data_IF_740206225154
#
_entry.id   IF_740206225154
#
_cell.length_a   1.000
_cell.length_b   1.000
_cell.length_c   1.000
_cell.angle_alpha   90.00
_cell.angle_beta   90.00
_cell.angle_gamma   90.00
#
_symmetry.space_group_name_H-M   'P 1'
#
loop_
_entity.id
_entity.type
_entity.pdbx_description
1 polymer ?
#
# COMPACT_ATOMS: atom_id res chain seq x y z
N UNK A 1 1.50 8.45 -9.24
CA UNK A 1 1.49 7.45 -8.51
C UNK A 1 0.11 7.94 -7.53
N UNK A 2 -0.71 6.68 -7.19
CA UNK A 2 -1.87 6.76 -6.33
C UNK A 2 -1.37 5.89 -4.84
N UNK A 3 -1.74 6.67 -4.27
CA UNK A 3 -1.53 5.80 -2.70
C UNK A 3 -2.28 6.28 -1.79
N UNK A 4 -2.50 5.25 -0.66
CA UNK A 4 -3.79 5.40 0.42
C UNK A 4 -3.24 5.79 2.23
N UNK A 5 -3.82 6.53 2.90
CA UNK A 5 -3.26 6.60 3.95
C UNK A 5 -4.97 6.55 4.76
N UNK A 6 -4.45 5.45 5.73
CA UNK A 6 -5.52 5.17 6.91
C UNK A 6 -4.78 5.77 8.19
N UNK A 7 -5.90 6.90 8.63
CA UNK A 7 -5.55 7.81 9.78
C UNK A 7 -6.89 7.07 10.57
N UNK A 8 -6.27 6.95 12.06
CA UNK A 8 -7.09 6.47 13.05
C UNK A 8 -6.48 7.44 14.20
N UNK A 9 -7.88 8.14 14.78
CA UNK A 9 -7.63 8.96 15.57
C UNK A 9 -8.43 8.58 16.75
N UNK A 10 -7.77 8.87 17.87
CA UNK A 10 -8.61 8.22 19.13
C UNK A 10 -8.79 9.50 20.14
N UNK A 11 -9.76 9.66 20.78
CA UNK A 11 -10.05 10.88 22.08
C UNK A 11 -11.23 10.22 22.89
N UNK A 12 -10.20 8.90 23.51
CA UNK A 12 -10.98 8.10 24.76
C UNK A 12 -10.63 8.61 25.82
N UNK A 13 -10.71 7.90 27.31
CA UNK A 13 -10.30 8.63 28.57
C UNK A 13 -8.90 7.40 28.82
N UNK A 14 -8.72 6.66 27.82
CA UNK A 14 -7.87 5.33 27.97
C UNK A 14 -6.47 5.70 26.90
N UNK A 15 -6.69 6.55 25.91
CA UNK A 15 -6.00 7.08 24.65
C UNK A 15 -6.35 8.58 23.90
N UNK A 16 -5.30 9.18 23.64
CA UNK A 16 -5.53 10.23 23.13
C UNK A 16 -4.63 10.38 21.91
N UNK A 17 -4.76 10.25 20.50
CA UNK A 17 -3.89 10.42 19.64
C UNK A 17 -3.79 10.36 18.39
N UNK A 18 -3.20 9.70 17.37
CA UNK A 18 -3.18 9.47 16.28
C UNK A 18 -2.50 8.48 15.34
N UNK A 19 -2.75 7.38 14.70
CA UNK A 19 -2.00 6.83 13.75
C UNK A 19 -2.44 6.71 12.57
N UNK A 20 -1.10 6.92 11.91
CA UNK A 20 -1.06 7.05 10.36
C UNK A 20 -0.21 5.66 9.62
N UNK A 21 -1.24 5.18 8.29
CA UNK A 21 -0.20 4.18 8.07
C UNK A 21 -0.40 4.06 6.79
N UNK A 22 0.69 3.96 5.74
CA UNK A 22 0.34 4.35 4.44
C UNK A 22 0.27 2.99 3.37
N UNK A 23 -0.83 2.67 2.47
CA UNK A 23 -0.83 1.84 1.15
C UNK A 23 -0.75 1.91 0.25
N UNK A 24 -0.37 1.27 -0.87
CA UNK A 24 -0.23 1.49 -2.39
C UNK A 24 -1.44 0.82 -2.80
N UNK A 25 -2.39 0.02 -2.23
CA UNK A 25 -3.41 -0.58 -2.47
C UNK A 25 -4.73 -0.66 -1.60
N UNK A 26 -5.67 -0.04 -2.49
CA UNK A 26 -6.92 0.64 -1.52
C UNK A 26 -7.59 -0.37 -0.57
N UNK A 27 -7.52 -1.72 -1.51
CA UNK A 27 -8.50 -2.77 -0.83
C UNK A 27 -7.58 -2.90 0.53
N UNK A 28 -6.12 -3.24 0.61
CA UNK A 28 -5.28 -3.51 1.89
C UNK A 28 -5.64 -2.39 2.54
N UNK A 29 -5.61 -0.97 2.17
CA UNK A 29 -5.91 0.08 3.01
C UNK A 29 -7.47 0.16 3.93
N UNK A 30 -8.49 -0.63 3.03
CA UNK A 30 -10.15 -0.52 3.31
C UNK A 30 -10.31 -2.14 4.55
N UNK A 31 -9.41 -3.15 4.20
CA UNK A 31 -9.35 -4.77 4.73
C UNK A 31 -8.40 -3.78 6.18
N UNK A 32 -7.15 -3.46 6.33
CA UNK A 32 -6.84 -3.42 7.36
C UNK A 32 -7.70 -2.43 8.46
N UNK A 33 -8.11 -1.18 7.46
CA UNK A 33 -9.35 -0.34 8.46
C UNK A 33 -10.21 -1.17 9.35
N UNK A 34 -10.71 -2.15 8.78
CA UNK A 34 -11.79 -2.94 8.46
C UNK A 34 -11.30 -3.83 9.95
N UNK A 35 -10.30 -4.68 9.75
CA UNK A 35 -9.72 -5.58 11.14
C UNK A 35 -9.57 -4.19 12.38
N UNK A 36 -8.73 -3.34 12.16
CA UNK A 36 -8.48 -2.40 13.26
C UNK A 36 -9.86 -2.09 14.02
N UNK A 37 -11.17 -1.64 13.12
CA UNK A 37 -12.22 -1.20 13.81
C UNK A 37 -12.96 -2.53 14.64
N UNK A 38 -13.15 -3.84 13.93
CA UNK A 38 -13.33 -5.02 14.76
C UNK A 38 -12.91 -5.62 15.73
N UNK A 39 -11.72 -4.80 15.97
CA UNK A 39 -11.31 -5.03 17.34
C UNK A 39 -11.00 -4.06 18.32
N UNK A 40 -11.32 -2.85 17.57
CA UNK A 40 -11.55 -1.46 18.93
C UNK A 40 -12.82 -2.27 19.29
N UNK A 41 -13.45 -2.54 18.36
CA UNK A 41 -15.56 -2.45 19.00
C UNK A 41 -15.54 -3.87 20.04
N UNK A 42 -14.30 -5.00 19.79
CA UNK A 42 -14.49 -6.18 21.01
C UNK A 42 -13.73 -5.90 21.90
N UNK A 43 -12.84 -5.05 21.65
CA UNK A 43 -11.82 -4.18 23.02
C UNK A 43 -13.03 -3.23 24.01
N UNK A 44 -13.91 -2.46 23.27
CA UNK A 44 -14.95 -1.18 24.21
C UNK A 44 -15.85 -2.50 24.28
N UNK A 45 -16.30 -3.68 23.71
CA UNK A 45 -17.34 -4.28 24.27
C UNK A 45 -18.72 -3.95 23.99
N UNK A 46 -18.28 -2.99 23.04
CA UNK A 46 -19.75 -2.14 22.78
C UNK A 46 -20.94 -2.94 22.57
N UNK A 47 -21.01 -3.91 22.03
CA UNK A 47 -22.33 -4.83 21.84
C UNK A 47 -23.19 -5.50 23.33
N UNK A 48 -22.03 -5.32 24.00
CA UNK A 48 -22.50 -5.68 25.39
C UNK A 48 -23.35 -4.66 26.62
N UNK A 49 -23.46 -3.55 26.16
CA UNK A 49 -24.17 -2.45 26.58
C UNK A 49 -25.27 -1.92 26.41
N UNK A 50 -26.14 -0.84 26.71
CA UNK A 50 -27.05 -0.37 26.22
C UNK A 50 -26.90 1.09 25.75
N UNK A 51 -26.62 1.35 24.49
CA UNK A 51 -26.79 2.33 23.96
C UNK A 51 -27.30 3.66 24.04
N UNK A 52 -27.01 4.61 24.00
CA UNK A 52 -27.87 5.78 23.68
C UNK A 52 -27.75 6.63 22.32
N UNK A 53 -28.86 7.77 22.51
CA UNK A 53 -29.10 8.06 20.76
C UNK A 53 -27.69 8.27 20.43
N UNK A 54 -26.93 9.10 20.87
CA UNK A 54 -25.11 9.90 20.17
C UNK A 54 -24.20 8.81 20.39
N UNK A 55 -24.54 7.36 20.39
CA UNK A 55 -23.58 6.44 19.79
C UNK A 55 -23.53 6.17 18.91
N UNK A 56 -22.28 6.04 18.23
CA UNK A 56 -22.44 5.17 16.95
C UNK A 56 -21.13 4.41 16.64
N UNK A 57 -21.33 2.91 16.17
CA UNK A 57 -20.66 2.08 15.62
C UNK A 57 -20.92 1.70 14.28
N UNK A 58 -20.34 2.17 12.95
CA UNK A 58 -20.04 2.09 11.67
C UNK A 58 -18.85 1.78 11.26
N UNK A 59 -18.96 0.32 10.18
CA UNK A 59 -17.39 0.11 9.22
C UNK A 59 -17.90 0.88 8.01
N UNK A 60 -18.10 1.99 7.24
CA UNK A 60 -18.30 2.23 5.71
C UNK A 60 -17.17 1.60 4.81
N UNK A 61 -17.01 2.03 4.08
CA UNK A 61 -16.01 1.92 2.64
C UNK A 61 -14.47 2.67 2.97
N UNK A 62 -15.05 3.77 3.64
CA UNK A 62 -13.22 5.07 3.39
C UNK A 62 -13.43 5.37 5.17
N UNK A 63 -14.25 5.74 5.51
CA UNK A 63 -14.31 5.69 7.35
C UNK A 63 -14.96 4.79 7.95
N UNK A 64 -14.58 4.45 9.29
CA UNK A 64 -15.33 3.89 10.47
C UNK A 64 -15.46 5.04 11.39
N UNK A 65 -16.28 4.44 12.58
CA UNK A 65 -16.70 5.46 13.97
C UNK A 65 -16.91 3.88 15.00
N UNK A 66 -16.36 4.51 16.07
CA UNK A 66 -16.98 3.85 17.26
C UNK A 66 -16.71 5.32 18.36
N UNK A 67 -18.75 5.20 19.30
CA UNK A 67 -18.43 6.89 19.74
C UNK A 67 -19.59 6.40 20.93
N UNK A 68 -19.01 6.19 22.68
CA UNK A 68 -19.61 5.54 23.13
C UNK A 68 -19.59 6.90 23.88
N UNK A 69 -20.64 8.33 24.20
CA UNK A 69 -20.69 9.45 24.75
C UNK A 69 -19.64 10.33 24.47
N UNK A 70 -18.66 10.51 25.06
CA UNK A 70 -17.34 11.44 24.69
C UNK A 70 -16.53 10.81 24.55
N UNK A 71 -16.16 9.16 24.76
CA UNK A 71 -15.51 8.76 24.12
C UNK A 71 -15.71 8.66 22.54
N UNK A 72 -14.29 8.71 21.49
CA UNK A 72 -14.72 8.61 19.96
C UNK A 72 -13.23 7.55 19.40
N UNK A 73 -13.46 6.49 18.47
CA UNK A 73 -12.83 6.19 17.95
C UNK A 73 -12.85 6.53 16.24
N UNK A 74 -12.15 7.23 15.36
CA UNK A 74 -12.28 7.57 14.47
C UNK A 74 -11.19 6.75 13.38
N UNK A 75 -11.43 6.16 11.67
CA UNK A 75 -10.66 5.97 11.45
C UNK A 75 -11.30 6.39 9.65
N UNK A 76 -10.07 7.22 8.63
CA UNK A 76 -10.57 7.03 7.71
C UNK A 76 -9.64 7.37 6.82
N UNK A 77 -9.83 6.98 5.15
CA UNK A 77 -8.51 6.61 4.13
C UNK A 77 -9.33 7.77 3.43
N UNK A 78 -7.53 8.29 3.15
CA UNK A 78 -7.24 9.40 2.47
C UNK A 78 -6.61 8.77 1.18
N UNK A 79 -6.91 8.81 0.17
CA UNK A 79 -6.69 8.98 -1.37
C UNK A 79 -5.65 10.09 -1.87
N UNK A 80 -4.40 9.80 -2.27
CA UNK A 80 -3.16 11.27 -2.71
C UNK A 80 -2.92 10.34 -3.61
N UNK A 81 -1.93 11.17 -4.68
CA UNK A 81 -1.59 11.50 -5.66
C UNK A 81 0.00 11.88 -5.92
N UNK A 82 1.44 11.22 -5.81
CA UNK A 82 2.68 11.86 -6.44
C UNK A 82 2.69 11.79 -7.72
N UNK A 83 3.45 13.06 -7.70
CA UNK A 83 3.76 12.74 -9.38
C UNK A 83 5.54 12.23 -9.35
N UNK A 84 5.12 11.05 -9.73
CA UNK A 84 6.39 10.43 -10.03
C UNK A 84 6.81 9.77 -11.21
N UNK A 85 8.21 10.28 -11.74
CA UNK A 85 8.21 10.08 -13.27
C UNK A 85 9.72 9.43 -12.67
N UNK A 86 9.96 9.06 -14.17
CA UNK A 86 11.64 7.67 -14.12
C UNK A 86 11.66 8.32 -15.55
N UNK A 87 13.13 8.40 -16.23
CA UNK A 87 13.08 8.78 -17.45
C UNK A 87 14.58 7.98 -17.21
N UNK A 88 14.63 7.16 -18.16
CA UNK A 88 15.42 6.40 -18.69
C UNK A 88 16.48 6.52 -19.98
N UNK A 89 17.89 6.75 -19.94
CA UNK A 89 18.45 6.86 -21.37
C UNK A 89 18.75 5.62 -21.23
N UNK A 90 18.70 5.00 -22.49
CA UNK A 90 18.66 3.86 -23.30
C UNK A 90 19.86 4.37 -24.45
N UNK A 91 20.72 4.04 -25.08
CA UNK A 91 21.95 4.04 -26.08
C UNK A 91 22.71 2.51 -26.04
N UNK A 92 22.73 1.99 -27.62
CA UNK A 92 22.87 1.25 -28.42
C UNK A 92 22.57 -0.12 -27.25
N UNK A 93 20.74 0.12 -26.94
CA UNK A 93 20.65 -1.18 -26.43
C UNK A 93 20.40 -1.29 -24.81
N UNK A 94 21.63 -0.27 -24.01
CA UNK A 94 21.79 -0.45 -22.80
C UNK A 94 21.77 0.72 -22.18
N UNK A 95 21.26 0.38 -21.19
CA UNK A 95 20.68 1.38 -19.77
C UNK A 95 21.85 2.04 -19.48
N UNK A 96 21.52 3.77 -20.11
CA UNK A 96 23.61 4.55 -19.42
C UNK A 96 22.90 5.07 -18.11
N UNK A 97 22.13 5.85 -18.16
CA UNK A 97 21.50 6.39 -16.94
C UNK A 97 20.01 6.49 -16.54
N UNK A 98 19.34 6.40 -15.55
CA UNK A 98 18.39 6.79 -15.05
C UNK A 98 17.92 7.91 -13.98
N UNK A 99 17.25 8.87 -14.56
CA UNK A 99 16.85 9.66 -13.93
C UNK A 99 15.26 9.91 -13.03
N UNK A 100 14.65 10.30 -11.79
CA UNK A 100 13.93 10.00 -11.04
C UNK A 100 13.84 11.58 -10.73
N UNK A 101 11.75 12.19 -10.12
CA UNK A 101 11.92 13.30 -9.49
C UNK A 101 11.71 12.50 -7.92
N UNK A 102 12.10 11.79 -7.57
CA UNK A 102 11.46 11.33 -6.38
C UNK A 102 12.23 9.71 -6.05
N UNK A 103 12.47 9.86 -4.77
CA UNK A 103 13.13 8.30 -4.40
C UNK A 103 12.68 7.09 -4.92
N UNK A 104 13.21 6.16 -5.81
CA UNK A 104 12.63 5.26 -6.64
C UNK A 104 13.61 4.38 -6.59
N UNK A 105 13.23 3.26 -6.10
CA UNK A 105 14.30 1.69 -6.62
C UNK A 105 13.86 1.11 -8.02
N UNK A 106 14.98 0.71 -8.66
CA UNK A 106 15.31 0.45 -10.07
C UNK A 106 15.59 -1.00 -10.59
N UNK A 107 15.76 -1.81 -10.49
CA UNK A 107 15.89 -2.66 -11.38
C UNK A 107 15.73 -3.05 -12.60
N UNK A 108 17.14 -3.63 -13.12
CA UNK A 108 17.28 -4.08 -14.93
C UNK A 108 17.27 -4.94 -15.03
N UNK A 109 16.47 -5.84 -15.69
CA UNK A 109 16.35 -6.86 -16.53
C UNK A 109 16.81 -6.93 -17.84
N UNK A 110 17.89 -7.38 -17.73
CA UNK A 110 18.33 -7.29 -19.59
C UNK A 110 18.00 -9.13 -20.13
N UNK A 111 17.54 -8.90 -20.50
CA UNK A 111 16.73 -10.63 -20.93
C UNK A 111 17.16 -10.88 -22.66
N UNK A 112 17.27 -9.84 -23.51
CA UNK A 112 18.35 -10.18 -24.95
C UNK A 112 19.30 -11.09 -24.62
N UNK A 113 19.54 -12.09 -25.55
CA UNK A 113 20.41 -12.96 -25.61
C UNK A 113 20.72 -12.80 -27.12
N UNK A 114 22.03 -12.53 -27.29
CA UNK A 114 22.99 -12.56 -28.53
C UNK A 114 22.25 -13.42 -29.72
N UNK A 115 22.36 -13.45 -30.71
CA UNK A 115 22.35 -14.34 -31.99
C UNK A 115 23.78 -15.24 -31.99
N UNK A 116 24.60 -15.19 -31.36
CA UNK A 116 25.99 -15.99 -31.16
C UNK A 116 26.41 -16.06 -29.10
N UNK A 117 25.39 -16.24 -28.77
CA UNK A 117 25.39 -16.65 -27.52
C UNK A 117 26.56 -17.26 -26.69
N UNK A 118 27.40 -16.51 -25.59
CA UNK A 118 28.32 -17.27 -25.10
C UNK A 118 27.78 -18.08 -24.47
N UNK A 119 28.80 -19.22 -23.43
CA UNK A 119 28.90 -20.33 -22.83
C UNK A 119 27.74 -19.45 -21.62
N UNK A 120 26.72 -20.17 -21.31
CA UNK A 120 25.90 -19.57 -20.04
C UNK A 120 25.03 -18.40 -20.44
N UNK A 121 25.14 -17.76 -21.12
CA UNK A 121 24.11 -16.31 -21.43
C UNK A 121 22.76 -16.71 -21.47
N UNK A 122 22.24 -17.70 -22.25
CA UNK A 122 20.94 -18.09 -22.07
C UNK A 122 20.65 -18.48 -21.20
N UNK A 123 21.05 -19.01 -19.92
CA UNK A 123 20.89 -19.87 -18.37
C UNK A 123 20.83 -18.29 -17.78
N UNK A 124 21.40 -17.50 -18.33
CA UNK A 124 21.61 -16.27 -17.17
C UNK A 124 19.95 -15.25 -17.68
N UNK A 125 19.61 -15.43 -18.77
CA UNK A 125 18.78 -14.36 -19.79
C UNK A 125 17.40 -15.27 -18.72
N UNK A 126 17.27 -16.60 -18.87
CA UNK A 126 16.08 -17.63 -18.23
C UNK A 126 16.00 -17.42 -16.81
N UNK A 127 17.08 -17.30 -15.78
CA UNK A 127 17.37 -17.19 -14.69
C UNK A 127 16.52 -15.64 -14.31
N UNK A 128 17.10 -14.51 -15.45
CA UNK A 128 16.76 -13.19 -14.58
C UNK A 128 15.02 -13.33 -15.62
N UNK A 129 14.30 -13.28 -16.35
CA UNK A 129 12.94 -13.70 -16.76
C UNK A 129 12.60 -14.19 -15.36
N UNK A 130 12.66 -15.38 -15.01
CA UNK A 130 12.15 -16.14 -13.83
C UNK A 130 12.02 -14.94 -12.45
N UNK A 131 13.12 -14.98 -12.37
CA UNK A 131 13.12 -13.45 -10.82
C UNK A 131 12.58 -12.39 -11.68
N UNK A 132 12.04 -11.81 -12.29
CA UNK A 132 10.79 -10.59 -13.06
C UNK A 132 9.64 -11.26 -12.73
N UNK A 133 9.45 -12.77 -13.12
CA UNK A 133 8.10 -12.93 -12.82
C UNK A 133 7.54 -13.08 -11.69
N UNK A 134 8.81 -13.77 -10.86
CA UNK A 134 8.11 -14.11 -9.58
C UNK A 134 8.09 -12.69 -9.03
N UNK A 135 8.32 -11.65 -8.96
CA UNK A 135 8.38 -9.93 -8.90
C UNK A 135 7.76 -9.35 -8.77
N UNK A 136 7.17 -9.53 -10.46
CA UNK A 136 5.74 -9.14 -10.54
C UNK A 136 4.73 -9.38 -10.09
N UNK A 137 4.74 -11.21 -10.21
CA UNK A 137 3.69 -11.96 -9.23
C UNK A 137 2.88 -11.20 -8.13
N UNK A 138 4.89 -10.57 -7.26
CA UNK A 138 4.21 -9.89 -5.98
C UNK A 138 2.79 -8.95 -5.69
N UNK A 139 2.39 -9.12 -4.42
CA UNK A 139 1.54 -7.83 -4.42
C UNK A 139 2.16 -6.65 -4.46
N UNK A 140 1.63 -5.11 -4.97
CA UNK A 140 1.83 -4.02 -4.91
C UNK A 140 2.37 -3.62 -6.91
N UNK A 141 3.06 -4.59 -7.38
CA UNK A 141 2.99 -4.53 -9.05
C UNK A 141 2.23 -4.90 -9.93
N UNK A 142 2.35 -3.97 -10.73
CA UNK A 142 1.71 -3.67 -11.81
C UNK A 142 2.14 -3.19 -13.17
N UNK A 143 1.94 -3.71 -14.62
CA UNK A 143 2.03 -3.14 -15.57
C UNK A 143 1.81 -1.46 -15.60
N UNK A 144 2.65 -0.65 -16.41
CA UNK A 144 2.43 0.74 -16.42
C UNK A 144 2.06 1.27 -17.50
N UNK A 145 2.96 0.35 -18.38
CA UNK A 145 2.35 0.55 -20.51
C UNK A 145 2.78 -1.21 -20.61
#
# INVERSE_FOLDING_TARGET
MKFYILVHTQDTDGAWGCNVKPFMDRQAAQDAMRENWQDSVKSWEYDAHKHHDEDECECGTDSAVIREGMDVEHWRIEEHELDVQVAVRVKGGLVEEVHANADVSMDVFDLDVSDFPDEGEQDEADRKEAELEELVKSPGWRAVW
#
